data_IF_909380208428
#
_entry.id   IF_909380208428
#
_cell.length_a   1.000
_cell.length_b   1.000
_cell.length_c   1.000
_cell.angle_alpha   90.00
_cell.angle_beta   90.00
_cell.angle_gamma   90.00
#
_symmetry.space_group_name_H-M   'P 1'
#
loop_
_entity.id
_entity.type
_entity.pdbx_description
1 polymer ?
#
# COMPACT_ATOMS: atom_id res chain seq x y z
N UNK A 1 -8.00 -9.81 9.03
CA UNK A 1 -7.36 -10.79 8.07
C UNK A 1 -6.49 -10.52 7.70
N UNK A 2 -5.23 -11.69 7.60
CA UNK A 2 -4.08 -11.66 6.99
C UNK A 2 -3.31 -12.53 6.37
N UNK A 3 -2.76 -11.70 4.90
CA UNK A 3 -2.47 -13.02 4.02
C UNK A 3 -0.68 -13.10 3.87
N UNK A 4 -0.56 -13.68 3.02
CA UNK A 4 0.68 -14.20 2.80
C UNK A 4 1.31 -13.03 1.54
N UNK A 5 2.15 -12.41 1.45
CA UNK A 5 2.44 -11.44 0.62
C UNK A 5 3.27 -11.83 -0.94
N UNK A 6 4.14 -13.04 -0.52
CA UNK A 6 4.08 -14.36 -1.56
C UNK A 6 3.55 -14.91 -2.29
N UNK A 7 2.29 -15.54 -1.84
CA UNK A 7 1.63 -16.38 -2.45
C UNK A 7 0.13 -15.81 -2.70
N UNK A 8 -0.04 -16.12 -3.74
CA UNK A 8 -1.42 -15.72 -4.28
C UNK A 8 -1.52 -14.17 -4.58
N UNK A 9 -2.88 -13.41 -4.40
CA UNK A 9 -3.20 -11.90 -4.66
C UNK A 9 -4.20 -11.36 -3.66
N UNK A 10 -3.88 -10.77 -3.04
CA UNK A 10 -4.27 -10.08 -1.81
C UNK A 10 -4.98 -8.89 -2.46
N UNK A 11 -5.63 -8.74 -3.32
CA UNK A 11 -7.02 -8.19 -4.12
C UNK A 11 -7.80 -9.48 -4.25
N UNK A 12 -7.02 -10.51 -5.00
CA UNK A 12 -8.34 -11.75 -5.01
C UNK A 12 -8.73 -12.13 -4.09
N UNK A 13 -8.00 -12.39 -2.60
CA UNK A 13 -8.63 -12.82 -1.44
C UNK A 13 -9.89 -11.71 -1.16
N UNK A 14 -9.18 -10.11 -0.86
CA UNK A 14 -10.29 -9.44 -0.76
C UNK A 14 -11.46 -9.53 -1.22
N UNK A 15 -11.20 -9.37 -2.75
CA UNK A 15 -12.81 -9.83 -3.46
C UNK A 15 -13.58 -10.62 -3.15
N UNK A 16 -13.11 -12.01 -2.99
CA UNK A 16 -13.62 -13.25 -3.07
C UNK A 16 -14.24 -13.19 -1.44
N UNK A 17 -13.29 -12.89 -0.26
CA UNK A 17 -14.17 -12.30 1.02
C UNK A 17 -15.43 -11.97 0.92
N UNK A 18 -15.26 -10.15 0.02
CA UNK A 18 -16.37 -9.48 -0.11
C UNK A 18 -17.55 -10.56 -0.99
N UNK A 19 -17.26 -11.17 -1.99
CA UNK A 19 -18.25 -12.00 -2.83
C UNK A 19 -19.62 -12.78 -1.86
N UNK A 20 -18.77 -13.31 -0.24
CA UNK A 20 -19.19 -14.13 0.57
C UNK A 20 -19.87 -13.13 1.55
N UNK A 21 -19.47 -12.39 2.27
CA UNK A 21 -19.59 -11.54 3.57
C UNK A 21 -20.28 -10.14 2.72
N UNK A 22 -20.47 -9.52 1.82
CA UNK A 22 -20.57 -8.41 0.68
C UNK A 22 -19.44 -7.46 1.40
N UNK A 23 -19.83 -6.57 0.33
CA UNK A 23 -19.12 -5.49 0.58
C UNK A 23 -19.20 -4.11 2.09
N UNK A 24 -20.34 -4.45 2.03
CA UNK A 24 -20.39 -3.44 3.86
C UNK A 24 -19.55 -4.35 4.84
N UNK A 25 -19.18 -5.31 5.12
CA UNK A 25 -18.62 -6.31 5.74
C UNK A 25 -17.34 -5.50 5.96
N UNK A 26 -16.49 -4.75 7.31
CA UNK A 26 -15.18 -4.14 7.68
C UNK A 26 -14.40 -5.43 7.19
N UNK A 27 -13.48 -5.14 6.56
CA UNK A 27 -11.94 -6.69 6.25
C UNK A 27 -11.29 -5.49 6.65
N UNK A 28 -10.43 -5.86 7.63
CA UNK A 28 -9.28 -4.81 8.28
C UNK A 28 -7.77 -6.00 8.15
N UNK A 29 -6.67 -5.35 7.75
CA UNK A 29 -5.42 -6.24 8.06
C UNK A 29 -4.60 -5.96 6.93
N UNK A 30 -3.83 -6.25 6.72
CA UNK A 30 -2.55 -6.34 5.55
C UNK A 30 -1.83 -7.79 5.09
N UNK A 31 -1.23 -7.66 4.59
CA UNK A 31 -0.52 -9.19 4.08
C UNK A 31 1.03 -9.14 4.75
N UNK A 32 1.55 -10.03 5.18
CA UNK A 32 2.77 -10.63 6.01
C UNK A 32 3.58 -10.35 5.19
N UNK A 33 5.30 -9.49 5.68
CA UNK A 33 6.04 -9.61 5.16
C UNK A 33 7.62 -9.55 5.76
N UNK A 34 8.71 -9.99 5.07
CA UNK A 34 9.71 -9.83 5.16
C UNK A 34 11.11 -9.53 5.33
N UNK A 35 10.88 -8.08 5.73
CA UNK A 35 11.82 -7.26 5.43
C UNK A 35 12.16 -6.69 4.34
N UNK A 36 10.94 -6.87 2.88
CA UNK A 36 11.59 -7.10 1.75
C UNK A 36 13.02 -7.91 1.44
N UNK A 37 12.61 -8.94 1.76
CA UNK A 37 13.28 -10.12 1.91
C UNK A 37 12.91 -10.94 0.49
N UNK A 38 11.62 -10.74 0.32
CA UNK A 38 10.68 -11.64 -0.62
C UNK A 38 11.51 -13.25 -0.38
N UNK A 39 11.18 -13.64 0.40
CA UNK A 39 11.79 -14.93 0.38
C UNK A 39 10.61 -15.68 1.36
N UNK A 40 10.50 -15.99 2.20
CA UNK A 40 9.17 -16.00 3.04
C UNK A 40 8.96 -15.40 4.05
N UNK A 41 7.53 -15.28 4.17
CA UNK A 41 6.44 -14.81 5.23
C UNK A 41 5.65 -15.80 5.91
N UNK A 42 5.28 -15.70 7.20
CA UNK A 42 4.42 -16.06 8.30
C UNK A 42 3.63 -15.76 8.54
N UNK A 43 2.46 -16.44 8.66
CA UNK A 43 1.22 -16.17 9.23
C UNK A 43 0.91 -17.11 10.68
N UNK A 44 0.38 -16.29 11.91
CA UNK A 44 0.51 -17.51 13.00
C UNK A 44 -1.03 -17.06 13.18
N UNK A 45 -1.18 -18.23 13.79
CA UNK A 45 -2.95 -18.99 14.14
C UNK A 45 -2.63 -19.69 15.78
N UNK A 46 -3.00 -18.59 16.98
CA UNK A 46 -3.25 -20.16 18.32
C UNK A 46 -1.63 -20.40 18.47
N UNK A 47 -1.59 -21.38 18.55
CA UNK A 47 -0.14 -22.10 19.09
C UNK A 47 0.26 -22.41 17.72
N UNK A 48 0.18 -22.12 16.25
CA UNK A 48 0.67 -22.41 15.01
C UNK A 48 1.27 -21.40 14.15
N UNK A 49 2.25 -22.24 13.10
CA UNK A 49 2.66 -21.04 12.66
C UNK A 49 2.68 -21.69 11.14
N UNK A 50 1.72 -20.61 10.15
CA UNK A 50 1.37 -21.69 8.84
C UNK A 50 2.33 -20.57 7.59
N UNK A 51 2.74 -20.79 6.50
CA UNK A 51 2.92 -20.27 5.68
C UNK A 51 2.10 -20.24 3.97
N UNK A 52 2.07 -19.72 3.05
CA UNK A 52 1.31 -19.65 2.18
C UNK A 52 0.03 -19.94 2.21
N UNK A 53 -0.64 -18.84 3.30
CA UNK A 53 -1.82 -18.98 4.14
C UNK A 53 -2.35 -17.39 4.32
N UNK A 54 -3.93 -17.56 4.75
CA UNK A 54 -4.58 -16.26 5.04
C UNK A 54 -5.24 -16.89 6.37
N UNK A 55 -4.74 -15.90 7.44
CA UNK A 55 -5.55 -16.46 8.57
C UNK A 55 -5.87 -14.76 9.20
N UNK A 56 -7.38 -15.21 9.67
CA UNK A 56 -8.33 -14.13 9.97
C UNK A 56 -8.83 -14.22 11.61
N UNK A 57 -9.21 -13.14 11.96
CA UNK A 57 -9.71 -12.99 13.43
C UNK A 57 -11.09 -12.66 12.95
N UNK A 58 -12.15 -13.10 13.64
CA UNK A 58 -13.56 -12.75 13.32
C UNK A 58 -14.01 -11.89 14.63
N UNK A 59 -14.43 -10.93 14.76
CA UNK A 59 -14.46 -9.91 15.82
C UNK A 59 -16.66 -9.72 15.86
N UNK A 60 -17.19 -10.47 16.52
CA UNK A 60 -18.93 -10.22 16.74
C UNK A 60 -18.96 -9.97 17.71
N UNK A 61 -20.65 -9.26 17.90
CA UNK A 61 -21.11 -8.51 19.19
C UNK A 61 -21.86 -7.27 19.11
N UNK A 62 -21.96 -6.59 19.94
CA UNK A 62 -22.19 -5.17 19.76
C UNK A 62 -20.91 -4.81 20.21
N UNK A 63 -20.38 -4.18 18.97
CA UNK A 63 -18.81 -3.42 18.65
C UNK A 63 -19.01 -2.38 17.66
N UNK A 64 -18.55 -1.65 17.83
CA UNK A 64 -18.36 0.02 16.50
C UNK A 64 -16.93 0.15 16.67
N UNK A 65 -16.53 -0.39 14.70
CA UNK A 65 -15.25 0.22 14.85
C UNK A 65 -15.00 1.10 13.74
N UNK A 66 -13.76 1.77 14.24
CA UNK A 66 -13.38 3.09 12.82
C UNK A 66 -12.63 2.46 12.79
N UNK A 67 -12.35 3.18 11.24
CA UNK A 67 -10.77 2.83 10.47
C UNK A 67 -9.98 4.23 10.43
N UNK A 68 -9.28 4.27 10.50
CA UNK A 68 -8.03 5.51 9.83
C UNK A 68 -7.41 4.47 9.08
N UNK A 69 -7.02 5.54 8.09
CA UNK A 69 -5.71 4.79 6.99
C UNK A 69 -5.14 6.66 6.65
N UNK A 70 -3.99 6.33 6.20
CA UNK A 70 -3.41 7.29 6.12
C UNK A 70 -2.04 7.33 5.52
N UNK A 71 -0.95 7.92 4.14
CA UNK A 71 -0.07 7.11 3.75
C UNK A 71 0.80 8.42 3.40
N UNK A 72 0.12 9.61 3.10
CA UNK A 72 1.24 10.77 3.44
C UNK A 72 1.95 11.12 2.05
N UNK A 73 1.99 10.37 1.30
CA UNK A 73 2.41 10.51 -0.37
C UNK A 73 1.07 11.39 -0.60
N UNK A 74 2.24 12.39 -1.63
CA UNK A 74 1.68 13.52 -2.83
C UNK A 74 1.83 13.19 -4.07
N UNK A 75 0.77 13.47 -5.23
CA UNK A 75 0.63 13.13 -6.51
C UNK A 75 1.90 14.36 -7.19
N UNK A 76 2.48 14.18 -7.99
CA UNK A 76 3.43 14.91 -8.52
C UNK A 76 3.05 15.08 -10.41
N UNK A 77 2.80 16.18 -10.98
CA UNK A 77 2.64 17.00 -12.32
C UNK A 77 1.41 16.58 -12.50
N UNK A 78 1.00 15.69 -13.63
CA UNK A 78 -0.43 15.68 -14.28
C UNK A 78 -0.27 14.17 -14.13
N UNK A 79 -1.91 13.72 -14.29
CA UNK A 79 -1.86 12.56 -14.42
C UNK A 79 -1.51 11.45 -15.78
N UNK A 80 -1.09 10.35 -15.88
CA UNK A 80 -0.47 9.28 -16.69
C UNK A 80 -1.51 8.32 -16.71
N UNK A 81 -1.28 7.68 -18.00
CA UNK A 81 -2.55 6.88 -18.54
C UNK A 81 -1.95 5.48 -18.30
N UNK A 82 -2.20 4.79 -18.10
CA UNK A 82 -1.67 3.12 -18.32
C UNK A 82 -2.54 2.38 -19.31
N UNK A 83 -1.76 2.56 -20.60
CA UNK A 83 -1.88 1.77 -21.48
C UNK A 83 -2.06 0.36 -21.96
N UNK A 84 -1.20 -0.26 -20.75
CA UNK A 84 -1.08 -1.70 -21.04
C UNK A 84 -0.95 -2.56 -19.91
N UNK A 85 -1.68 -3.63 -19.41
CA UNK A 85 -1.05 -3.78 -17.73
C UNK A 85 -2.04 -5.22 -18.11
N UNK A 86 -1.52 -6.13 -16.62
CA UNK A 86 -1.98 -7.40 -16.90
C UNK A 86 -1.36 -7.65 -15.49
N UNK A 87 -2.73 -7.63 -14.70
CA UNK A 87 -2.15 -8.10 -12.97
C UNK A 87 -1.23 -7.00 -12.29
N UNK A 88 -0.47 -7.28 -11.66
CA UNK A 88 0.74 -6.27 -11.02
C UNK A 88 1.98 -5.83 -12.23
N UNK A 89 1.75 -6.20 -13.48
CA UNK A 89 2.73 -5.95 -14.33
C UNK A 89 2.12 -4.69 -15.18
N UNK A 90 2.66 -3.53 -15.25
CA UNK A 90 3.03 -2.17 -16.26
C UNK A 90 3.51 -2.85 -17.29
N UNK A 91 3.49 -2.42 -18.77
CA UNK A 91 4.08 -2.74 -19.85
C UNK A 91 4.17 -1.63 -20.01
N UNK A 92 3.20 -0.41 -20.37
CA UNK A 92 3.02 0.69 -21.25
C UNK A 92 2.45 1.56 -20.27
N UNK A 93 2.69 3.23 -19.82
CA UNK A 93 2.13 4.16 -19.86
C UNK A 93 2.52 5.35 -20.93
N UNK A 94 0.85 5.40 -21.20
CA UNK A 94 0.74 6.78 -22.28
C UNK A 94 1.17 5.83 -23.60
N UNK A 95 1.78 4.58 -24.04
CA UNK A 95 1.81 4.28 -25.04
C UNK A 95 3.38 3.90 -25.22
N UNK A 96 3.73 3.94 -24.45
CA UNK A 96 5.55 3.93 -23.92
C UNK A 96 5.59 3.07 -23.13
N UNK A 97 7.35 2.29 -22.66
CA UNK A 97 7.85 1.35 -21.67
C UNK A 97 7.38 2.00 -20.35
N UNK A 98 6.79 1.43 -19.44
CA UNK A 98 6.09 1.85 -18.45
C UNK A 98 7.33 3.02 -17.42
N UNK A 99 8.90 2.12 -17.75
CA UNK A 99 10.23 2.53 -16.97
C UNK A 99 10.09 4.19 -17.61
N UNK A 100 10.11 3.94 -18.41
CA UNK A 100 10.28 5.54 -19.56
C UNK A 100 9.86 6.70 -18.36
N UNK A 101 8.69 6.62 -17.97
CA UNK A 101 7.90 7.49 -16.61
C UNK A 101 9.01 7.77 -15.90
N UNK A 102 9.51 6.88 -14.76
CA UNK A 102 10.92 7.38 -14.21
C UNK A 102 12.21 7.96 -15.22
N UNK A 103 12.46 7.14 -16.00
CA UNK A 103 13.83 7.61 -16.63
C UNK A 103 13.17 9.14 -17.21
N UNK A 104 12.23 9.70 -17.44
CA UNK A 104 11.97 11.59 -17.41
C UNK A 104 11.60 11.87 -15.94
N UNK A 105 11.18 11.04 -15.07
CA UNK A 105 11.18 11.84 -13.63
C UNK A 105 12.50 12.55 -13.15
N UNK A 106 13.56 11.21 -13.55
CA UNK A 106 14.50 11.09 -12.96
C UNK A 106 15.71 11.70 -13.18
N UNK A 107 15.63 11.65 -14.95
CA UNK A 107 16.82 11.87 -15.86
C UNK A 107 18.01 10.89 -15.55
N UNK A 108 17.55 9.75 -15.56
CA UNK A 108 18.39 8.19 -15.32
C UNK A 108 17.75 7.56 -16.60
N UNK A 109 18.97 6.75 -17.61
CA UNK A 109 18.55 5.52 -18.12
C UNK A 109 17.99 4.36 -17.23
N UNK A 110 17.26 3.18 -18.03
CA UNK A 110 16.72 2.21 -17.57
C UNK A 110 18.15 1.41 -16.91
N UNK A 111 18.94 1.32 -17.19
CA UNK A 111 20.14 0.50 -16.38
C UNK A 111 20.45 1.25 -15.36
N UNK A 112 20.81 2.60 -15.24
CA UNK A 112 20.82 3.34 -13.77
C UNK A 112 20.00 3.35 -12.54
N UNK A 113 18.40 2.92 -13.13
CA UNK A 113 17.22 2.53 -12.44
C UNK A 113 17.09 1.29 -11.90
N UNK A 114 17.74 0.32 -12.96
CA UNK A 114 17.54 -1.06 -12.82
C UNK A 114 18.80 -1.33 -11.45
N UNK A 115 19.69 -0.64 -11.43
CA UNK A 115 21.45 -0.64 -10.88
C UNK A 115 21.01 -0.06 -9.57
N UNK A 116 20.50 1.22 -9.32
CA UNK A 116 19.63 1.87 -8.26
C UNK A 116 18.66 0.69 -7.03
N UNK A 117 18.15 -0.15 -7.53
CA UNK A 117 17.19 -0.74 -7.04
C UNK A 117 15.69 -0.04 -6.88
N UNK A 118 15.08 -0.43 -7.85
CA UNK A 118 13.90 -0.13 -8.07
C UNK A 118 12.70 0.04 -7.05
N UNK A 119 12.93 -1.10 -5.84
CA UNK A 119 12.17 -1.13 -4.86
C UNK A 119 12.49 -0.38 -3.85
N UNK A 120 13.57 0.30 -3.61
CA UNK A 120 14.14 1.50 -2.64
C UNK A 120 13.19 2.81 -3.23
N UNK A 121 13.32 3.05 -5.05
CA UNK A 121 13.02 4.42 -6.12
C UNK A 121 11.59 4.43 -5.42
N UNK A 122 10.98 3.15 -5.53
CA UNK A 122 9.11 2.98 -5.49
C UNK A 122 8.85 2.86 -3.83
N UNK A 123 9.36 3.17 -3.21
CA UNK A 123 8.90 3.61 -1.83
C UNK A 123 9.16 4.91 -1.59
N UNK A 124 10.00 5.79 -2.21
CA UNK A 124 10.04 7.41 -2.15
C UNK A 124 8.37 7.74 -3.32
N UNK A 125 8.75 7.12 -4.24
CA UNK A 125 8.04 7.43 -5.78
C UNK A 125 6.96 6.22 -6.50
N UNK A 126 6.06 6.13 -6.02
CA UNK A 126 5.28 4.94 -6.27
C UNK A 126 4.22 5.51 -6.93
N UNK A 127 3.37 5.02 -7.64
CA UNK A 127 2.41 5.04 -8.52
C UNK A 127 0.87 5.12 -7.56
N UNK A 128 0.45 6.76 -8.03
CA UNK A 128 -1.34 6.65 -7.35
C UNK A 128 -2.16 6.34 -8.07
N UNK A 129 -3.22 5.74 -7.68
CA UNK A 129 -4.33 5.74 -8.35
C UNK A 129 -5.38 6.44 -7.78
N UNK A 130 -5.99 7.71 -8.35
CA UNK A 130 -7.34 8.55 -7.65
C UNK A 130 -8.34 7.76 -7.85
N UNK A 131 -8.64 7.56 -6.64
CA UNK A 131 -10.38 6.79 -6.19
C UNK A 131 -11.36 8.26 -6.66
N UNK A 132 -12.47 7.40 -7.16
CA UNK A 132 -13.38 8.39 -7.51
C UNK A 132 -14.12 8.67 -6.77
N UNK A 133 -14.27 10.14 -6.62
CA UNK A 133 -15.42 10.54 -5.38
C UNK A 133 -14.73 11.16 -4.08
N UNK A 134 -13.17 10.70 -4.20
CA UNK A 134 -12.35 10.97 -3.19
C UNK A 134 -11.20 11.68 -3.32
N UNK A 135 -10.90 12.52 -2.61
CA UNK A 135 -9.57 13.51 -2.73
C UNK A 135 -8.21 12.58 -1.97
N UNK A 136 -8.57 11.05 -2.22
CA UNK A 136 -7.17 10.01 -1.61
C UNK A 136 -7.20 8.88 -3.06
N UNK A 137 -6.00 8.59 -2.79
CA UNK A 137 -4.93 7.87 -3.83
C UNK A 137 -4.55 6.38 -3.20
N UNK A 138 -5.17 5.40 -4.03
CA UNK A 138 -4.84 3.99 -3.80
C UNK A 138 -3.08 3.88 -4.09
N UNK A 139 -1.84 3.90 -3.05
CA UNK A 139 -0.50 3.88 -3.51
C UNK A 139 0.28 2.09 -4.24
N UNK A 140 0.57 2.42 -5.20
CA UNK A 140 0.95 0.67 -5.78
C UNK A 140 2.89 1.43 -5.91
N UNK A 141 4.06 0.33 -5.40
CA UNK A 141 5.08 0.49 -5.68
C UNK A 141 5.43 -0.39 -6.56
N UNK A 142 6.44 -0.01 -7.83
CA UNK A 142 7.36 -0.53 -8.06
C UNK A 142 8.25 -1.18 -7.23
N UNK A 143 8.52 -2.66 -7.41
CA UNK A 143 9.29 -3.19 -6.60
C UNK A 143 10.64 -3.73 -7.51
N UNK A 144 10.35 -3.93 -8.90
CA UNK A 144 11.11 -4.29 -10.32
C UNK A 144 11.27 -3.80 -11.05
N UNK A 145 11.58 -3.39 -11.88
CA UNK A 145 11.91 -3.22 -13.56
C UNK A 145 12.35 -4.39 -14.11
N UNK A 146 11.78 -4.80 -15.68
CA UNK A 146 11.97 -5.66 -16.52
C UNK A 146 13.29 -5.35 -17.59
N UNK A 147 13.44 -6.04 -18.44
CA UNK A 147 14.55 -5.50 -19.39
C UNK A 147 13.85 -5.14 -20.35
N UNK A 148 12.50 -5.27 -20.53
CA UNK A 148 11.75 -4.79 -21.62
C UNK A 148 11.45 -2.79 -21.48
N UNK A 149 11.56 -2.70 -20.09
CA UNK A 149 10.83 -1.45 -19.37
C UNK A 149 9.84 -1.91 -19.29
N UNK A 150 8.99 -3.10 -18.42
CA UNK A 150 7.89 -3.01 -17.46
C UNK A 150 8.06 -2.90 -16.30
N UNK A 151 6.56 -2.25 -15.46
CA UNK A 151 7.67 -2.32 -13.85
C UNK A 151 6.29 -3.33 -13.31
N UNK A 152 7.15 -4.03 -12.21
CA UNK A 152 6.24 -5.00 -11.70
C UNK A 152 5.76 -4.03 -10.36
N UNK A 153 4.62 -4.18 -10.10
CA UNK A 153 4.28 -3.30 -8.94
C UNK A 153 4.07 -4.67 -7.35
N UNK A 154 3.82 -4.16 -6.23
CA UNK A 154 3.61 -4.92 -5.19
C UNK A 154 2.20 -5.22 -4.76
N UNK A 155 1.20 -5.23 -6.13
CA UNK A 155 -0.65 -5.32 -5.87
C UNK A 155 -0.85 -4.64 -7.49
N UNK A 156 -1.87 -5.43 -7.87
CA UNK A 156 -2.46 -5.70 -8.91
C UNK A 156 -2.73 -3.99 -9.43
N UNK A 157 -3.17 -3.65 -10.73
CA UNK A 157 -3.41 -2.30 -11.39
C UNK A 157 -3.79 -2.68 -12.63
N UNK A 158 -5.13 -1.89 -12.65
CA UNK A 158 -6.09 -2.33 -13.66
C UNK A 158 -5.52 -1.66 -15.23
N UNK A 159 -5.63 -1.93 -16.24
CA UNK A 159 -5.40 -1.50 -17.32
C UNK A 159 -6.53 0.10 -17.20
N UNK A 160 -6.14 1.11 -17.75
CA UNK A 160 -7.15 2.18 -18.89
C UNK A 160 -6.90 2.76 -17.47
N UNK A 161 -6.37 2.58 -16.41
CA UNK A 161 -6.66 3.71 -14.96
C UNK A 161 -5.80 4.72 -15.17
N UNK A 162 -6.20 6.38 -14.90
CA UNK A 162 -4.68 7.52 -14.50
C UNK A 162 -4.58 6.86 -13.35
N UNK A 163 -2.78 7.60 -13.36
CA UNK A 163 -1.90 6.92 -11.91
C UNK A 163 -1.25 8.39 -12.32
N UNK A 164 -0.88 8.73 -10.93
CA UNK A 164 -0.01 9.90 -10.88
C UNK A 164 1.64 9.13 -10.54
N UNK A 165 2.18 9.73 -10.40
CA UNK A 165 3.60 9.59 -9.79
C UNK A 165 3.73 10.46 -8.41
N UNK A 166 3.75 9.32 -7.47
CA UNK A 166 3.64 10.15 -6.01
C UNK A 166 4.96 10.53 -5.52
N UNK A 167 5.08 11.43 -4.53
CA UNK A 167 6.33 11.84 -3.75
C UNK A 167 6.07 11.35 -2.16
N UNK A 168 6.52 11.00 -1.45
CA UNK A 168 6.58 10.65 -0.40
C UNK A 168 8.02 11.28 0.86
N UNK A 169 7.61 11.94 1.95
CA UNK A 169 8.55 12.17 2.82
C UNK A 169 8.15 11.80 4.35
N UNK A 170 9.26 12.03 4.97
CA UNK A 170 9.36 12.13 6.54
C UNK A 170 7.95 12.63 7.08
N UNK A 171 7.90 13.88 6.59
CA UNK A 171 7.02 15.26 7.20
C UNK A 171 5.81 14.77 6.78
N UNK A 172 5.22 14.50 5.23
CA UNK A 172 4.21 14.21 4.54
C UNK A 172 3.69 12.76 5.29
N UNK A 173 4.41 12.29 5.71
CA UNK A 173 3.86 10.64 6.06
C UNK A 173 3.62 10.96 7.83
N UNK A 174 3.84 11.65 8.49
CA UNK A 174 3.54 12.02 10.10
C UNK A 174 2.54 13.09 10.41
N UNK A 175 2.27 14.01 9.29
CA UNK A 175 0.91 14.65 9.34
C UNK A 175 -0.02 14.38 8.56
N UNK A 176 -0.11 13.34 7.73
CA UNK A 176 -0.99 12.53 7.61
C UNK A 176 -1.70 11.26 8.38
N UNK A 177 -0.33 11.09 9.55
CA UNK A 177 -0.83 10.69 10.93
C UNK A 177 -1.63 11.13 11.74
N UNK A 178 -1.33 12.85 11.53
CA UNK A 178 -2.13 13.67 12.62
C UNK A 178 -3.66 13.93 11.90
N UNK A 179 -3.72 14.40 10.62
CA UNK A 179 -4.80 14.61 10.10
C UNK A 179 -5.83 12.93 10.02
N UNK A 180 -5.09 12.23 9.76
CA UNK A 180 -5.92 10.94 10.15
C UNK A 180 -6.35 10.86 11.84
N UNK A 181 -5.95 10.96 12.46
CA UNK A 181 -6.11 10.58 13.54
C UNK A 181 -7.16 11.88 14.25
N UNK A 182 -7.24 12.89 13.77
CA UNK A 182 -7.91 13.97 13.81
C UNK A 182 -9.74 13.90 13.04
N UNK A 183 -9.47 12.94 12.04
CA UNK A 183 -10.31 12.42 11.40
C UNK A 183 -11.33 11.62 12.09
N UNK A 184 -10.26 10.58 12.49
CA UNK A 184 -10.95 9.66 13.50
C UNK A 184 -11.29 9.60 15.01
N UNK A 185 -10.98 10.78 15.51
CA UNK A 185 -11.32 11.39 16.54
C UNK A 185 -12.87 12.09 16.58
N UNK A 186 -13.11 12.61 15.51
CA UNK A 186 -14.61 12.83 15.56
C UNK A 186 -15.44 11.86 15.59
N UNK A 187 -15.00 10.99 14.80
CA UNK A 187 -16.46 9.72 15.22
C UNK A 187 -16.09 8.86 16.39
N UNK A 188 -15.08 8.93 16.57
CA UNK A 188 -15.16 8.28 18.28
C UNK A 188 -15.09 9.31 19.26
N UNK A 189 -15.92 10.57 19.32
CA UNK A 189 -15.62 11.46 19.93
C UNK A 189 -17.23 11.19 21.50
N UNK A 190 -17.16 10.72 22.49
CA UNK A 190 -17.81 10.42 23.57
C UNK A 190 -17.98 8.72 23.54
N UNK A 191 -17.35 8.13 22.78
CA UNK A 191 -17.02 6.60 22.35
C UNK A 191 -16.30 6.43 23.57
N UNK A 192 -16.67 4.83 24.00
CA UNK A 192 -15.46 4.03 25.38
C UNK A 192 -14.55 3.25 24.65
N UNK A 193 -13.62 3.52 24.00
CA UNK A 193 -12.52 2.51 23.43
C UNK A 193 -12.23 1.66 24.16
N UNK A 194 -12.37 0.49 23.77
CA UNK A 194 -11.71 -0.53 24.28
C UNK A 194 -10.66 -1.54 23.83
N UNK A 195 -10.48 -0.95 22.82
CA UNK A 195 -9.08 -1.62 22.12
C UNK A 195 -8.78 -0.90 20.79
N UNK A 196 -7.36 -0.54 21.07
CA UNK A 196 -6.82 0.11 19.06
C UNK A 196 -6.12 -1.11 18.77
N UNK A 197 -6.03 -1.57 17.66
CA UNK A 197 -4.84 -1.74 16.92
C UNK A 197 -4.51 -1.07 15.51
N UNK A 198 -2.81 -1.11 15.60
CA UNK A 198 -1.74 -0.26 14.84
C UNK A 198 -1.55 -0.88 13.52
N UNK A 199 -2.02 -0.90 12.30
CA UNK A 199 -0.90 -1.53 11.65
C UNK A 199 0.37 -0.28 10.69
N UNK A 200 1.28 -0.87 11.43
CA UNK A 200 2.20 -0.22 10.46
C UNK A 200 3.10 -0.72 9.54
N UNK A 201 3.00 -0.02 8.19
CA UNK A 201 3.19 -0.80 6.74
C UNK A 201 5.24 -0.85 6.48
N UNK A 202 5.22 -1.39 6.23
CA UNK A 202 6.79 -1.85 6.03
C UNK A 202 7.43 -0.66 5.02
N UNK A 203 7.24 -0.21 3.62
CA UNK A 203 7.55 0.81 2.78
C UNK A 203 7.58 2.41 4.08
N UNK A 204 6.68 2.43 4.68
CA UNK A 204 6.29 3.74 5.66
C UNK A 204 7.81 3.62 6.72
N UNK A 205 7.68 2.21 7.49
CA UNK A 205 9.09 2.04 8.07
C UNK A 205 10.06 2.11 7.53
N UNK A 206 11.00 2.14 6.32
CA UNK A 206 11.77 2.41 5.28
C UNK A 206 12.02 3.71 5.27
N UNK A 207 10.36 4.50 4.85
CA UNK A 207 10.89 6.01 4.56
C UNK A 207 10.98 6.92 5.73
N UNK A 208 10.58 6.18 6.95
CA UNK A 208 10.82 6.86 8.57
C UNK A 208 12.01 6.42 9.16
N UNK A 209 12.43 5.28 9.05
CA UNK A 209 13.55 4.55 9.64
C UNK A 209 13.61 5.05 11.25
N UNK A 210 14.18 6.00 11.49
CA UNK A 210 14.86 6.47 12.98
C UNK A 210 13.35 6.62 13.44
N UNK A 211 12.49 7.28 12.85
CA UNK A 211 11.30 8.41 13.03
C UNK A 211 9.99 6.98 12.99
N UNK A 212 9.88 5.71 12.47
CA UNK A 212 8.65 4.84 12.40
C UNK A 212 7.47 4.97 14.23
N UNK A 213 8.60 4.68 15.38
CA UNK A 213 7.86 5.25 16.34
C UNK A 213 7.25 6.50 16.29
N UNK A 214 7.79 7.60 16.01
CA UNK A 214 7.30 8.80 16.16
C UNK A 214 5.52 8.90 15.30
N UNK A 215 4.75 7.89 14.58
CA UNK A 215 4.26 7.46 13.81
C UNK A 215 2.88 6.88 14.91
N UNK A 216 3.69 6.39 16.12
CA UNK A 216 2.67 5.43 17.29
C UNK A 216 2.69 6.62 18.52
N UNK A 217 3.73 7.39 18.47
CA UNK A 217 3.31 8.20 19.50
C UNK A 217 2.19 9.53 19.05
N UNK A 218 2.17 9.66 17.94
CA UNK A 218 1.20 10.53 17.74
C UNK A 218 -0.09 10.69 17.71
N UNK A 219 -0.17 8.82 17.16
CA UNK A 219 -1.54 7.79 17.81
C UNK A 219 -2.04 7.98 19.20
N UNK A 220 -1.05 8.00 20.32
CA UNK A 220 -1.21 8.06 21.35
C UNK A 220 -1.80 9.16 22.07
N UNK A 221 -1.49 10.33 21.26
CA UNK A 221 -1.82 11.38 21.74
C UNK A 221 -3.54 12.12 21.92
#
# INVERSE_FOLDING_TARGET
MFSDSLSGNGADILRGTQEVLGTSFPIIGGSAADEMRFQKTYQYLNNSIYTDSIVGLLISGDIDVVIGKAHGWQPIGKPHRITKARSNIIREIDRRAAAELYEEYFGKSLEELKNEGMGKLGVSYPLGIKMKGKNKYLIRAPLKIEDNGSLVLNAEIPEGQDVNLMMGDKNLCLDAVREMCSEVAKDIYSRDIRFVTVFSDIARYNLLRNSAREEIEIIKE
#
